data_IF_093713848391
#
_entry.id   IF_093713848391
#
_cell.length_a   1.000
_cell.length_b   1.000
_cell.length_c   1.000
_cell.angle_alpha   90.00
_cell.angle_beta   90.00
_cell.angle_gamma   90.00
#
_symmetry.space_group_name_H-M   'P 1'
#
loop_
_entity.id
_entity.type
_entity.pdbx_description
1 polymer ?
#
# COMPACT_ATOMS: atom_id res chain seq x y z
N UNK A 1 1.58 -9.06 15.05
CA UNK A 1 1.24 -8.54 16.77
C UNK A 1 0.65 -7.50 16.12
N UNK A 2 -0.67 -6.82 16.93
CA UNK A 2 -1.28 -5.64 16.65
C UNK A 2 -0.85 -4.04 17.95
N UNK A 3 -0.79 -3.27 17.25
CA UNK A 3 0.10 -1.81 17.96
C UNK A 3 -0.79 -1.46 19.44
N UNK A 4 -2.34 -0.89 18.91
CA UNK A 4 -3.24 -1.12 20.37
C UNK A 4 -3.20 -2.00 21.35
N UNK A 5 -2.85 -3.72 21.04
CA UNK A 5 -2.26 -4.13 22.08
C UNK A 5 -1.72 -3.60 23.24
N UNK A 6 -0.74 -2.64 23.20
CA UNK A 6 0.44 -2.64 24.05
C UNK A 6 -0.58 -1.41 24.85
N UNK A 7 0.79 -0.93 25.56
CA UNK A 7 0.74 0.50 26.06
C UNK A 7 1.10 1.96 25.61
N UNK A 8 0.13 2.37 25.21
CA UNK A 8 0.42 4.06 23.81
C UNK A 8 1.39 4.66 24.12
N UNK A 9 1.40 4.86 25.39
CA UNK A 9 2.61 5.77 26.42
C UNK A 9 3.56 5.60 26.61
N UNK A 10 4.30 4.14 26.98
CA UNK A 10 5.13 3.40 26.73
C UNK A 10 6.14 3.62 25.26
N UNK A 11 4.81 3.25 24.21
CA UNK A 11 5.72 3.14 23.00
C UNK A 11 5.94 4.15 22.21
N UNK A 12 5.35 5.49 22.62
CA UNK A 12 5.65 6.23 22.48
C UNK A 12 6.90 7.36 23.07
N UNK A 13 7.25 6.79 24.15
CA UNK A 13 8.61 7.06 24.88
C UNK A 13 9.44 6.66 24.61
N UNK A 14 9.30 5.25 24.00
CA UNK A 14 10.68 4.50 24.05
C UNK A 14 10.80 4.92 22.50
N UNK A 15 9.95 4.72 21.38
CA UNK A 15 10.49 4.76 19.89
C UNK A 15 9.94 6.32 19.73
N UNK A 16 11.29 6.97 19.00
CA UNK A 16 11.43 8.36 18.88
C UNK A 16 10.72 8.37 16.87
N UNK A 17 10.28 7.24 16.83
CA UNK A 17 9.42 7.65 15.15
C UNK A 17 8.97 6.22 15.20
N UNK A 18 7.80 6.58 14.93
CA UNK A 18 6.38 5.50 14.48
C UNK A 18 6.33 5.33 13.19
N UNK A 19 6.12 4.90 12.15
CA UNK A 19 5.83 4.86 11.08
C UNK A 19 4.98 3.14 10.85
N UNK A 20 3.77 3.84 10.50
CA UNK A 20 2.59 2.75 9.65
C UNK A 20 2.98 2.51 8.59
N UNK A 21 3.03 1.05 8.58
CA UNK A 21 2.74 0.33 7.28
C UNK A 21 1.57 0.34 6.38
N UNK A 22 1.12 0.85 5.44
CA UNK A 22 -0.17 0.41 4.94
C UNK A 22 -0.54 -0.59 4.03
N UNK A 23 -0.99 -0.97 3.39
CA UNK A 23 -1.16 -2.04 2.26
C UNK A 23 -0.71 -1.05 0.96
N UNK A 24 0.22 -1.84 0.08
CA UNK A 24 0.64 -0.94 -0.98
C UNK A 24 -0.29 -0.70 -1.88
N UNK A 25 -0.16 0.19 -2.69
CA UNK A 25 -0.68 0.63 -3.82
C UNK A 25 -0.63 -0.43 -5.00
N UNK A 26 -1.54 -0.43 -5.62
CA UNK A 26 -1.45 -0.94 -7.33
C UNK A 26 -0.31 -1.29 -7.90
N UNK A 27 0.34 0.46 -8.10
CA UNK A 27 1.45 0.53 -9.06
C UNK A 27 2.95 -0.04 -8.36
N UNK A 28 2.78 0.39 -7.13
CA UNK A 28 4.15 -0.62 -6.28
C UNK A 28 3.92 -1.91 -6.16
N UNK A 29 2.49 -2.30 -5.80
CA UNK A 29 2.10 -4.28 -5.79
C UNK A 29 2.85 -4.54 -7.02
N UNK A 30 2.09 -4.35 -8.18
CA UNK A 30 3.19 -4.74 -9.56
C UNK A 30 4.62 -4.49 -9.45
N UNK A 31 4.91 -3.19 -9.54
CA UNK A 31 6.63 -3.29 -9.09
C UNK A 31 6.98 -4.23 -8.45
N UNK A 32 6.52 -4.37 -7.10
CA UNK A 32 7.20 -5.46 -6.25
C UNK A 32 7.03 -6.87 -6.93
N UNK A 33 6.06 -7.43 -7.54
CA UNK A 33 5.76 -8.88 -8.19
C UNK A 33 6.83 -8.64 -9.02
N UNK A 34 6.73 -7.88 -9.93
CA UNK A 34 8.43 -8.10 -11.26
C UNK A 34 9.24 -7.99 -10.65
N UNK A 35 9.63 -6.93 -9.83
CA UNK A 35 11.05 -7.03 -8.84
C UNK A 35 11.59 -8.37 -8.20
N UNK A 36 10.55 -9.30 -7.77
CA UNK A 36 10.41 -10.74 -7.25
C UNK A 36 10.79 -11.71 -8.28
N UNK A 37 9.73 -11.97 -9.07
CA UNK A 37 9.54 -12.91 -10.17
C UNK A 37 11.01 -12.83 -11.26
N UNK A 38 11.55 -11.25 -11.53
CA UNK A 38 12.74 -11.43 -12.57
C UNK A 38 14.20 -11.87 -11.41
N UNK A 39 13.80 -11.73 -10.81
CA UNK A 39 15.32 -12.64 -9.65
C UNK A 39 14.86 -14.23 -10.49
N UNK A 40 14.39 -15.08 -11.27
CA UNK A 40 14.22 -16.05 -10.79
C UNK A 40 14.72 -16.30 -12.42
N UNK A 41 15.56 -16.52 -13.17
CA UNK A 41 16.03 -16.90 -14.53
C UNK A 41 15.12 -16.95 -15.45
N UNK A 42 14.10 -18.31 -15.19
CA UNK A 42 13.40 -19.66 -15.69
C UNK A 42 11.85 -18.46 -16.14
N UNK A 43 11.90 -17.20 -15.38
CA UNK A 43 9.85 -16.57 -15.79
C UNK A 43 10.52 -15.67 -16.95
N UNK A 44 9.68 -15.71 -17.59
CA UNK A 44 9.00 -15.01 -18.88
C UNK A 44 9.42 -13.75 -18.35
N UNK A 45 10.24 -12.89 -19.35
CA UNK A 45 10.22 -11.06 -18.99
C UNK A 45 8.95 -10.19 -19.56
N UNK A 46 8.13 -11.07 -20.53
CA UNK A 46 7.10 -10.44 -20.61
C UNK A 46 5.63 -11.38 -19.82
N UNK A 47 6.20 -11.80 -18.70
CA UNK A 47 5.37 -11.99 -17.94
C UNK A 47 4.30 -10.94 -17.27
N UNK A 48 2.50 -10.84 -17.33
CA UNK A 48 1.83 -9.89 -17.14
C UNK A 48 1.28 -10.21 -15.77
N UNK A 49 2.00 -9.40 -14.86
CA UNK A 49 2.41 -9.15 -13.36
C UNK A 49 1.13 -8.16 -13.01
N UNK A 50 0.30 -7.67 -14.34
CA UNK A 50 -0.35 -6.05 -13.93
C UNK A 50 -1.56 -6.89 -12.92
N UNK A 51 -2.26 -7.55 -13.98
CA UNK A 51 -3.80 -8.52 -13.49
C UNK A 51 -3.42 -8.95 -12.20
N UNK A 52 -2.77 -9.50 -11.57
CA UNK A 52 -1.77 -10.63 -10.81
C UNK A 52 -1.88 -9.15 -9.38
N UNK A 53 -1.24 -7.98 -9.47
CA UNK A 53 -1.50 -7.04 -8.55
C UNK A 53 -2.59 -6.29 -8.52
N UNK A 54 -3.65 -6.35 -9.47
CA UNK A 54 -5.13 -6.46 -9.24
C UNK A 54 -5.91 -7.00 -8.71
N UNK A 55 -5.63 -8.83 -8.50
CA UNK A 55 -5.96 -9.45 -7.61
C UNK A 55 -5.75 -9.09 -6.78
N UNK A 56 -4.06 -8.84 -6.29
CA UNK A 56 -3.85 -8.69 -4.75
C UNK A 56 -3.42 -7.37 -4.38
N UNK A 57 -4.97 -7.00 -4.38
CA UNK A 57 -5.51 -5.60 -3.49
C UNK A 57 -5.28 -6.26 -2.04
N UNK A 58 -5.31 -5.13 -1.28
CA UNK A 58 -5.51 -5.39 0.16
C UNK A 58 -4.72 -6.64 0.55
N UNK A 59 -3.77 -7.07 -0.15
CA UNK A 59 -2.24 -7.82 0.53
C UNK A 59 -1.07 -6.83 0.55
N UNK A 60 -0.63 -7.54 1.85
CA UNK A 60 1.09 -6.80 2.16
C UNK A 60 1.80 -7.30 1.63
N UNK A 61 2.88 -6.50 1.11
CA UNK A 61 4.41 -7.38 0.41
C UNK A 61 4.51 -8.36 0.68
N UNK A 62 4.71 -8.85 1.94
CA UNK A 62 5.40 -9.67 2.72
C UNK A 62 4.74 -10.84 2.47
N UNK A 63 3.36 -10.96 2.04
CA UNK A 63 2.42 -11.84 1.73
C UNK A 63 2.94 -12.43 0.51
N UNK A 64 3.09 -11.36 -1.00
CA UNK A 64 3.60 -11.62 -2.35
C UNK A 64 4.94 -12.22 -2.12
N UNK A 65 6.03 -12.24 -1.40
CA UNK A 65 7.23 -13.36 -1.03
C UNK A 65 6.62 -14.19 -0.26
N UNK A 66 5.95 -14.61 0.06
CA UNK A 66 5.54 -15.81 0.97
C UNK A 66 5.12 -16.76 -0.12
N UNK A 67 3.75 -16.22 -0.81
CA UNK A 67 3.41 -16.76 -2.23
C UNK A 67 4.10 -17.42 -2.96
N UNK A 68 5.30 -16.82 -3.58
CA UNK A 68 6.29 -16.81 -4.51
C UNK A 68 6.88 -18.21 -3.62
N UNK A 69 7.33 -17.65 -1.97
CA UNK A 69 8.48 -19.24 -2.02
C UNK A 69 7.66 -20.29 -1.63
N UNK A 70 6.42 -20.49 -1.80
CA UNK A 70 5.43 -21.24 -1.82
C UNK A 70 5.13 -22.23 -3.39
N UNK A 71 5.39 -21.32 -4.36
CA UNK A 71 4.99 -21.80 -5.76
C UNK A 71 6.23 -21.79 -6.13
N UNK A 72 7.44 -21.03 -6.49
CA UNK A 72 8.94 -21.21 -6.66
C UNK A 72 9.69 -21.87 -5.67
N UNK A 73 9.49 -23.41 -5.62
CA UNK A 73 10.45 -24.10 -4.87
C UNK A 73 11.49 -24.44 -6.27
N UNK A 74 12.61 -24.82 -5.68
CA UNK A 74 13.66 -25.26 -6.21
C UNK A 74 13.08 -26.16 -7.52
N UNK A 75 12.68 -27.39 -7.17
CA UNK A 75 11.74 -28.11 -8.56
C UNK A 75 10.85 -27.14 -9.47
N UNK A 76 10.47 -26.60 -8.79
CA UNK A 76 9.35 -25.64 -10.20
C UNK A 76 10.74 -25.12 -10.52
N UNK A 77 11.16 -24.35 -10.06
CA UNK A 77 12.58 -23.31 -10.51
C UNK A 77 13.06 -23.71 -12.00
N UNK A 78 13.56 -25.45 -11.52
CA UNK A 78 13.95 -25.84 -12.99
C UNK A 78 13.13 -26.55 -13.67
N UNK A 79 11.97 -26.83 -13.60
CA UNK A 79 10.56 -26.67 -14.76
C UNK A 79 10.21 -25.61 -15.47
N UNK A 80 10.27 -24.28 -15.18
CA UNK A 80 10.58 -23.50 -15.69
C UNK A 80 10.87 -23.07 -17.07
N UNK A 81 12.03 -23.91 -17.41
CA UNK A 81 11.92 -24.25 -18.88
C UNK A 81 11.59 -24.51 -19.55
N UNK A 82 10.50 -25.86 -19.28
CA UNK A 82 10.07 -27.02 -20.55
C UNK A 82 8.54 -26.22 -20.09
N UNK A 83 8.30 -26.10 -18.82
CA UNK A 83 6.64 -25.67 -18.39
C UNK A 83 6.61 -24.01 -18.12
N UNK A 84 6.04 -23.00 -18.61
CA UNK A 84 6.13 -21.76 -18.24
C UNK A 84 5.29 -21.49 -17.20
N UNK A 85 5.38 -20.43 -16.10
CA UNK A 85 4.74 -20.04 -14.56
C UNK A 85 3.57 -19.35 -15.31
N UNK A 86 2.59 -20.51 -15.04
CA UNK A 86 1.24 -19.91 -14.99
C UNK A 86 1.01 -18.78 -13.85
N UNK A 87 0.38 -17.62 -13.97
CA UNK A 87 -0.36 -16.79 -13.32
C UNK A 87 -1.29 -17.33 -12.39
N UNK A 88 -1.94 -18.05 -13.07
CA UNK A 88 -2.78 -18.91 -12.24
C UNK A 88 -2.55 -19.90 -10.70
N UNK A 89 -1.47 -20.44 -10.74
CA UNK A 89 -0.17 -20.92 -9.70
C UNK A 89 -0.21 -20.26 -8.75
N UNK A 90 -0.07 -19.13 -8.89
CA UNK A 90 0.09 -17.80 -7.95
C UNK A 90 -0.80 -17.46 -7.04
N UNK A 91 -1.99 -17.02 -8.06
CA UNK A 91 -3.27 -16.61 -7.72
C UNK A 91 -4.24 -17.56 -6.52
N UNK A 92 -4.41 -19.34 -7.15
CA UNK A 92 -4.00 -19.86 -6.00
C UNK A 92 -4.09 -20.23 -4.74
N UNK A 93 -2.73 -19.94 -4.40
CA UNK A 93 -1.83 -19.59 -3.11
C UNK A 93 -2.29 -18.27 -2.90
N UNK A 94 -2.07 -17.73 -2.99
CA UNK A 94 -2.75 -16.10 -2.99
C UNK A 94 -4.26 -16.19 -2.29
N UNK A 95 -5.07 -17.01 -2.90
CA UNK A 95 -6.54 -17.35 -2.27
C UNK A 95 -6.49 -17.77 -1.35
N UNK A 96 -5.89 -18.57 -0.69
CA UNK A 96 -5.75 -19.11 0.17
C UNK A 96 -5.24 -18.58 1.55
N UNK A 97 -4.84 -17.16 1.30
CA UNK A 97 -4.12 -16.25 2.34
C UNK A 97 -5.15 -15.25 2.13
N UNK A 98 -5.92 -15.33 3.86
CA UNK A 98 -7.16 -13.97 4.15
C UNK A 98 -6.42 -12.37 3.82
N UNK A 99 -7.18 -11.54 2.83
CA UNK A 99 -6.76 -10.14 2.94
C UNK A 99 -6.71 -9.27 3.68
N UNK A 100 -5.81 -8.16 4.03
CA UNK A 100 -6.37 -7.35 5.12
C UNK A 100 -6.90 -6.60 5.11
N UNK A 101 -7.93 -6.62 6.27
CA UNK A 101 -9.25 -6.02 6.86
C UNK A 101 -8.90 -4.59 6.23
N UNK A 102 -10.00 -4.00 5.56
CA UNK A 102 -9.80 -2.43 5.36
C UNK A 102 -9.89 -1.72 6.74
N UNK A 103 -10.85 -2.65 7.57
CA UNK A 103 -10.69 -1.65 9.03
C UNK A 103 -9.77 -2.42 9.91
N UNK A 104 -8.89 -3.06 9.50
CA UNK A 104 -7.75 -3.37 10.32
C UNK A 104 -6.84 -2.22 9.81
N UNK A 105 -6.78 -1.25 8.67
CA UNK A 105 -6.17 -0.75 8.24
C UNK A 105 -6.63 0.79 8.78
N UNK A 106 -7.86 0.93 8.59
CA UNK A 106 -8.72 2.09 8.90
C UNK A 106 -8.53 2.22 10.66
N UNK A 107 -8.17 1.19 11.75
CA UNK A 107 -7.73 0.88 13.03
C UNK A 107 -6.60 1.53 13.22
N UNK A 108 -5.79 1.04 12.03
CA UNK A 108 -4.09 1.58 12.57
C UNK A 108 -4.26 2.74 12.61
N UNK A 109 -4.82 3.55 11.09
CA UNK A 109 -4.58 4.79 11.05
C UNK A 109 -5.30 5.43 11.99
N UNK A 110 -5.99 5.19 13.03
CA UNK A 110 -6.68 6.03 13.79
C UNK A 110 -6.06 5.32 15.23
N UNK A 111 -5.26 5.12 15.50
CA UNK A 111 -4.88 4.15 16.28
C UNK A 111 -3.65 5.33 16.49
N UNK A 112 -2.45 5.38 15.27
CA UNK A 112 -1.30 6.20 14.79
C UNK A 112 -2.19 7.83 14.77
N UNK A 113 -2.91 8.43 14.58
CA UNK A 113 -3.22 9.83 14.71
C UNK A 113 -3.50 9.89 15.53
N UNK A 114 -4.35 9.07 16.61
CA UNK A 114 -4.85 9.28 18.31
C UNK A 114 -3.12 9.23 19.16
N UNK A 115 -2.28 8.25 18.66
CA UNK A 115 -1.17 7.90 19.67
C UNK A 115 -0.05 9.00 19.75
N UNK A 116 0.46 9.05 18.32
CA UNK A 116 1.81 9.57 18.02
C UNK A 116 1.40 11.06 17.68
N UNK A 117 2.27 11.99 18.70
CA UNK A 117 1.87 13.29 19.03
C UNK A 117 2.19 14.24 17.45
N UNK A 118 3.29 13.51 17.19
CA UNK A 118 4.09 13.98 15.38
C UNK A 118 2.68 13.71 14.05
N UNK A 119 2.06 12.50 14.86
CA UNK A 119 1.08 12.14 13.90
C UNK A 119 -0.44 13.59 13.77
N UNK A 120 -0.25 13.73 15.44
CA UNK A 120 -1.56 14.59 15.38
C UNK A 120 -0.96 15.98 14.92
N UNK A 121 -0.22 16.56 15.37
CA UNK A 121 0.23 17.78 14.75
C UNK A 121 0.27 17.78 13.47
N UNK A 122 1.11 17.02 12.87
CA UNK A 122 0.36 16.76 10.93
C UNK A 122 -0.59 16.99 10.50
N UNK A 123 -1.64 15.96 10.95
CA UNK A 123 -2.93 15.84 10.63
C UNK A 123 -3.51 17.20 11.03
N UNK A 124 -3.34 18.06 12.14
CA UNK A 124 -4.30 19.37 12.09
C UNK A 124 -3.68 20.38 10.99
N UNK A 125 -2.10 20.19 10.52
CA UNK A 125 -1.59 21.06 10.11
C UNK A 125 -2.25 21.04 8.50
N UNK A 126 -2.57 19.91 7.79
CA UNK A 126 -2.69 19.25 6.57
C UNK A 126 -4.07 19.65 6.43
N UNK A 127 -4.98 19.76 8.04
CA UNK A 127 -6.51 20.54 7.27
C UNK A 127 -6.42 21.60 7.30
N UNK A 128 -5.44 22.54 8.59
CA UNK A 128 -5.29 23.89 8.14
C UNK A 128 -4.97 24.70 6.85
N UNK A 129 -4.16 23.88 6.61
CA UNK A 129 -3.57 23.78 4.80
C UNK A 129 -4.65 23.93 3.96
N UNK A 130 -5.29 22.74 3.93
CA UNK A 130 -6.33 22.34 3.20
C UNK A 130 -7.45 23.35 3.08
N UNK A 131 -8.06 23.66 4.34
CA UNK A 131 -9.13 25.01 4.72
C UNK A 131 -8.10 26.32 3.84
N UNK A 132 -7.00 26.68 4.07
CA UNK A 132 -6.56 28.13 3.59
C UNK A 132 -6.40 27.43 2.15
N UNK A 133 -6.10 26.64 1.52
CA UNK A 133 -6.26 26.22 -0.14
C UNK A 133 -7.81 26.73 -0.76
N UNK A 134 -8.64 26.17 0.36
CA UNK A 134 -9.85 26.33 -0.38
C UNK A 134 -10.96 28.04 -0.37
N UNK A 135 -10.38 28.39 0.57
CA UNK A 135 -10.70 29.55 1.17
C UNK A 135 -9.85 30.69 0.11
N UNK A 136 -8.23 30.32 -0.53
CA UNK A 136 -8.03 30.88 -1.74
C UNK A 136 -8.81 31.05 -2.99
N UNK A 137 -9.15 29.67 -3.16
CA UNK A 137 -9.59 29.23 -4.72
C UNK A 137 -10.88 29.96 -4.71
N UNK A 138 -11.91 29.75 -3.63
CA UNK A 138 -13.08 31.04 -3.21
C UNK A 138 -13.11 32.16 -4.01
N UNK A 139 -11.66 32.87 -3.34
CA UNK A 139 -11.50 34.20 -3.52
C UNK A 139 -11.34 34.61 -4.78
N UNK A 140 -10.24 33.29 -5.81
CA UNK A 140 -9.62 33.92 -6.84
C UNK A 140 -10.90 33.75 -7.57
N UNK A 141 -12.37 32.67 -7.60
CA UNK A 141 -13.33 32.15 -8.01
C UNK A 141 -14.22 33.67 -8.02
N UNK A 142 -14.32 33.94 -7.25
CA UNK A 142 -14.93 35.52 -6.76
C UNK A 142 -14.24 36.57 -7.60
N UNK A 143 -13.48 36.86 -7.81
CA UNK A 143 -12.36 38.06 -8.01
C UNK A 143 -12.29 37.43 -10.07
N UNK A 144 -12.23 35.80 -10.74
CA UNK A 144 -12.98 36.16 -11.93
C UNK A 144 -14.35 36.09 -12.39
N UNK A 145 -15.44 36.00 -11.57
CA UNK A 145 -16.88 36.12 -11.53
C UNK A 145 -16.86 37.61 -11.81
N UNK A 146 -16.20 38.27 -10.72
CA UNK A 146 -16.43 39.75 -11.58
C UNK A 146 -15.41 40.82 -12.63
N UNK A 147 -14.09 39.76 -12.77
CA UNK A 147 -13.96 40.33 -14.42
C UNK A 147 -14.49 40.12 -15.33
N UNK A 148 -15.30 38.66 -15.38
CA UNK A 148 -16.34 38.63 -16.77
C UNK A 148 -17.71 39.73 -16.72
N UNK A 149 -17.81 39.94 -15.16
CA UNK A 149 -19.08 40.92 -15.53
C UNK A 149 -18.48 42.01 -15.73
N UNK A 150 -17.28 42.69 -15.98
CA UNK A 150 -16.63 44.11 -16.20
C UNK A 150 -16.44 43.88 -17.97
N UNK A 151 -16.31 42.92 -18.47
CA UNK A 151 -15.81 42.65 -20.41
C UNK A 151 -17.34 42.67 -20.36
#
# INVERSE_FOLDING_TARGET
ENPWMGQANSLVKTYNKIIPMLPPDQSTSAAYWHSQLMKYHGVDRDFLYSPLAWCAQGYPLPTISQVLQEVLTAERVIALRNRPLDPQELLDVLLKIPPLSEEQTKKLLEWYESTYPLAKTRAEKTKADAEFRERLAAIEAKKNEQKKKKK
#
